data_IF_929220907520
#
_entry.id   IF_929220907520
#
_cell.length_a   1.000
_cell.length_b   1.000
_cell.length_c   1.000
_cell.angle_alpha   90.00
_cell.angle_beta   90.00
_cell.angle_gamma   90.00
#
_symmetry.space_group_name_H-M   'P 1'
#
loop_
_entity.id
_entity.type
_entity.pdbx_description
1 polymer ?
#
# COMPACT_ATOMS: atom_id res chain seq x y z
N UNK A 1 -2.67 -9.92 11.23
CA UNK A 1 -4.37 -9.49 11.27
C UNK A 1 -4.06 -9.17 10.56
N UNK A 2 -5.55 -7.79 9.70
CA UNK A 2 -5.11 -6.75 9.10
C UNK A 2 -4.40 -5.56 9.51
N UNK A 3 -3.74 -5.19 8.12
CA UNK A 3 -2.43 -4.60 8.10
C UNK A 3 -1.21 -4.88 8.76
N UNK A 4 -1.10 -6.35 9.11
CA UNK A 4 0.21 -6.70 8.69
C UNK A 4 0.91 -7.41 6.92
N UNK A 5 2.17 -7.15 6.53
CA UNK A 5 2.94 -7.56 5.56
C UNK A 5 3.33 -8.96 6.07
N UNK A 6 3.54 -9.62 5.53
CA UNK A 6 4.05 -11.27 5.91
C UNK A 6 4.67 -11.54 4.49
N UNK A 7 5.91 -12.38 4.46
CA UNK A 7 7.09 -12.96 4.01
C UNK A 7 6.61 -14.41 4.17
N UNK A 8 6.95 -15.17 3.43
CA UNK A 8 6.74 -16.47 3.21
C UNK A 8 7.98 -16.70 2.33
N UNK A 9 8.68 -18.36 2.63
CA UNK A 9 9.40 -18.86 1.76
C UNK A 9 8.83 -19.65 0.57
N UNK A 10 9.41 -19.87 -0.55
CA UNK A 10 8.74 -20.86 -1.42
C UNK A 10 9.57 -22.25 -1.93
N UNK A 11 9.06 -23.44 -0.95
CA UNK A 11 9.56 -24.38 -0.78
C UNK A 11 9.37 -25.30 -2.16
N UNK A 12 10.06 -26.60 -2.66
CA UNK A 12 9.95 -27.18 -3.77
C UNK A 12 9.82 -28.57 -3.16
N UNK A 13 9.14 -29.18 -3.11
CA UNK A 13 9.02 -30.36 -2.18
C UNK A 13 9.05 -31.43 -3.09
N UNK A 14 8.73 -31.39 -4.59
CA UNK A 14 8.29 -32.67 -5.55
C UNK A 14 7.62 -32.47 -6.08
N UNK A 15 5.77 -31.89 -5.61
CA UNK A 15 4.80 -32.29 -5.91
C UNK A 15 4.34 -30.86 -6.77
N UNK A 16 4.63 -29.46 -6.15
CA UNK A 16 4.40 -28.17 -6.13
C UNK A 16 4.84 -27.74 -5.70
N UNK A 17 5.69 -26.18 -5.88
CA UNK A 17 5.93 -25.24 -4.93
C UNK A 17 4.73 -25.25 -4.13
N UNK A 18 4.85 -24.79 -2.52
CA UNK A 18 4.53 -24.88 -0.94
C UNK A 18 4.55 -23.14 -0.48
N UNK A 19 3.93 -22.44 -0.03
CA UNK A 19 4.63 -21.26 0.88
C UNK A 19 4.59 -22.32 2.65
N UNK A 20 6.03 -21.66 3.04
CA UNK A 20 6.25 -21.60 4.00
C UNK A 20 7.35 -20.76 5.24
N UNK A 21 7.68 -21.41 5.77
CA UNK A 21 8.67 -19.96 6.55
C UNK A 21 8.01 -18.55 7.16
N UNK A 22 6.81 -18.67 7.17
CA UNK A 22 5.64 -17.29 7.35
C UNK A 22 6.32 -16.90 8.49
N UNK A 23 6.83 -15.30 7.96
CA UNK A 23 7.10 -14.49 9.16
C UNK A 23 6.47 -12.63 8.73
N UNK A 24 6.72 -12.04 9.64
CA UNK A 24 6.71 -10.65 9.49
C UNK A 24 7.28 -10.07 8.40
N UNK A 25 6.60 -8.95 8.14
CA UNK A 25 7.82 -8.11 7.03
C UNK A 25 7.70 -6.41 7.26
N UNK A 26 8.28 -6.00 7.90
CA UNK A 26 8.52 -5.23 8.10
C UNK A 26 7.42 -4.23 9.61
N UNK A 27 7.14 -3.31 9.83
CA UNK A 27 6.13 -2.70 10.79
C UNK A 27 4.46 -3.40 10.20
N UNK A 28 3.44 -2.98 10.98
CA UNK A 28 2.39 -3.15 10.97
C UNK A 28 1.79 -1.37 10.11
N UNK A 29 1.38 -1.83 9.53
CA UNK A 29 0.89 -0.47 8.20
C UNK A 29 -0.07 0.75 8.69
N UNK A 30 -0.24 0.53 10.07
CA UNK A 30 -1.42 0.99 10.87
C UNK A 30 -2.87 0.72 11.78
N UNK A 31 -3.45 1.14 12.38
CA UNK A 31 -4.65 0.45 12.57
C UNK A 31 -5.38 -0.51 12.09
N UNK A 32 -6.36 -1.47 12.24
CA UNK A 32 -6.96 -1.93 11.65
C UNK A 32 -8.85 -1.25 12.59
N UNK A 33 -9.62 -0.51 11.44
CA UNK A 33 -10.77 -0.40 11.66
C UNK A 33 -11.39 -1.12 12.65
N UNK A 34 -12.46 -1.42 13.53
CA UNK A 34 -12.98 -2.28 14.28
C UNK A 34 -13.91 -1.97 13.12
N UNK A 35 -14.99 -3.53 12.96
CA UNK A 35 -15.83 -3.98 12.00
C UNK A 35 -16.89 -3.23 12.37
N UNK A 36 -17.23 -2.58 13.31
CA UNK A 36 -18.62 -1.74 13.90
C UNK A 36 -18.68 -0.71 13.07
N UNK A 37 -17.46 0.06 12.74
CA UNK A 37 -17.00 1.34 12.33
C UNK A 37 -17.11 1.22 10.46
N UNK A 38 -17.31 -0.02 10.16
CA UNK A 38 -17.41 -0.20 8.23
C UNK A 38 -18.95 -0.31 8.12
N UNK A 39 -20.11 0.12 9.47
CA UNK A 39 -21.04 -0.54 8.94
C UNK A 39 -21.67 1.30 8.46
N UNK A 40 -22.61 1.51 7.60
CA UNK A 40 -22.67 3.00 6.79
C UNK A 40 -23.30 3.63 7.84
N UNK A 41 -23.65 3.50 9.33
CA UNK A 41 -24.12 4.12 10.54
C UNK A 41 -22.75 5.19 10.64
N UNK A 42 -23.02 6.94 10.75
CA UNK A 42 -22.61 7.57 11.13
C UNK A 42 -21.95 7.13 12.33
N UNK A 43 -20.84 7.31 12.62
CA UNK A 43 -19.80 7.12 14.03
C UNK A 43 -20.44 8.08 15.45
N UNK A 44 -20.72 7.48 16.07
CA UNK A 44 -20.75 8.63 17.69
C UNK A 44 -19.82 10.23 17.04
N UNK A 45 -20.69 11.00 17.58
CA UNK A 45 -20.05 12.54 17.42
C UNK A 45 -19.13 12.47 17.54
N UNK A 46 -18.52 11.87 19.23
CA UNK A 46 -16.93 11.97 19.34
C UNK A 46 -15.91 11.72 18.38
N UNK A 47 -16.63 10.32 17.92
CA UNK A 47 -15.43 9.56 16.75
C UNK A 47 -15.66 10.78 15.33
N UNK A 48 -16.49 11.48 14.90
CA UNK A 48 -16.16 12.11 13.83
C UNK A 48 -15.79 13.34 13.99
N UNK A 49 -15.32 13.89 15.04
CA UNK A 49 -14.67 14.81 15.67
C UNK A 49 -12.75 14.55 15.04
N UNK A 50 -12.77 12.96 15.50
CA UNK A 50 -11.16 12.41 15.45
C UNK A 50 -11.29 11.41 14.18
N UNK A 51 -12.66 11.18 13.48
CA UNK A 51 -12.34 10.56 12.26
C UNK A 51 -11.68 10.93 11.36
N UNK A 52 -10.97 12.22 10.77
CA UNK A 52 -9.41 12.36 10.31
C UNK A 52 -8.21 11.87 10.53
N UNK A 53 -8.05 11.90 11.59
CA UNK A 53 -7.26 11.27 12.53
C UNK A 53 -7.05 9.76 12.29
N UNK A 54 -7.86 9.52 12.58
CA UNK A 54 -8.22 7.67 12.33
C UNK A 54 -8.33 7.14 10.98
N UNK A 55 -8.72 7.53 9.84
CA UNK A 55 -8.14 7.37 8.55
C UNK A 55 -7.21 7.72 8.48
N UNK A 56 -6.21 8.73 8.45
CA UNK A 56 -4.73 8.72 8.53
C UNK A 56 -4.50 7.86 8.90
N UNK A 57 -4.52 6.98 9.83
CA UNK A 57 -3.73 5.86 10.46
C UNK A 57 -3.93 4.76 10.20
N UNK A 58 -5.30 4.49 9.28
CA UNK A 58 -5.49 2.87 9.12
C UNK A 58 -4.55 2.28 8.05
N UNK A 59 -4.40 0.70 8.36
CA UNK A 59 -3.53 0.73 7.87
C UNK A 59 -3.73 -0.54 6.86
N UNK A 60 -5.34 -0.41 6.45
CA UNK A 60 -5.71 -0.87 5.20
C UNK A 60 -4.95 -1.24 3.75
N UNK A 61 -4.21 -2.12 3.38
CA UNK A 61 -3.84 -2.39 2.31
C UNK A 61 -4.88 -2.91 0.97
N UNK A 62 -4.17 -2.45 -0.24
CA UNK A 62 -4.59 -2.68 -1.64
C UNK A 62 -3.68 -3.06 -2.42
N UNK A 63 -3.31 -2.67 -3.58
CA UNK A 63 -2.32 -2.84 -4.61
C UNK A 63 -0.39 -2.65 -3.67
N UNK A 64 0.32 -3.19 -4.41
CA UNK A 64 1.61 -2.77 -3.91
C UNK A 64 2.21 -3.46 -5.40
N UNK A 65 3.94 -2.78 -5.26
CA UNK A 65 4.83 -2.75 -6.31
C UNK A 65 6.30 -2.94 -6.17
N UNK A 66 6.98 -3.37 -6.53
CA UNK A 66 8.64 -3.28 -5.98
C UNK A 66 9.32 -2.29 -6.58
N UNK A 67 10.30 -1.79 -6.37
CA UNK A 67 11.56 -0.67 -7.25
C UNK A 67 12.81 -1.70 -7.20
N UNK A 68 13.37 -1.33 -7.92
CA UNK A 68 14.87 -1.69 -8.45
C UNK A 68 15.46 -1.33 -6.87
N UNK A 69 15.40 -0.89 -6.30
CA UNK A 69 16.34 -1.36 -4.45
C UNK A 69 15.76 -1.97 -3.44
N UNK A 70 14.32 -3.03 -4.31
CA UNK A 70 13.88 -3.43 -3.46
C UNK A 70 12.89 -3.39 -2.39
N UNK A 71 12.29 -2.15 -2.46
CA UNK A 71 11.47 -1.81 -1.31
C UNK A 71 10.06 -1.79 -2.27
N UNK A 72 9.27 -2.33 -1.03
CA UNK A 72 7.92 -2.81 -1.48
C UNK A 72 6.98 -1.63 -1.23
N UNK A 73 6.85 -1.16 -2.21
CA UNK A 73 5.55 0.22 -1.49
C UNK A 73 4.13 -0.55 -2.13
N UNK A 74 3.61 -0.05 -0.99
CA UNK A 74 2.17 -0.52 -0.75
C UNK A 74 1.02 0.86 -0.85
N UNK A 75 -0.25 0.39 -1.41
CA UNK A 75 -1.29 1.47 -1.37
C UNK A 75 -2.04 1.51 -0.08
N UNK A 76 -2.29 2.24 1.23
CA UNK A 76 -3.73 2.31 2.19
C UNK A 76 -4.35 3.20 1.87
N UNK A 77 -5.82 2.77 0.90
CA UNK A 77 -6.83 3.74 0.21
C UNK A 77 -7.14 4.30 1.60
N UNK A 78 -7.34 3.94 2.39
CA UNK A 78 -8.52 4.39 3.50
C UNK A 78 -7.70 5.82 4.28
N UNK A 79 -6.12 5.86 4.51
CA UNK A 79 -5.78 6.78 4.64
C UNK A 79 -4.86 7.83 3.37
N UNK A 80 -5.35 7.78 2.43
CA UNK A 80 -5.27 7.91 1.08
C UNK A 80 -3.15 8.15 1.22
N UNK A 81 -2.90 7.39 1.66
CA UNK A 81 -1.25 6.89 1.44
C UNK A 81 -0.56 6.19 0.76
N UNK A 82 0.62 6.19 -0.14
CA UNK A 82 1.51 4.93 -0.01
C UNK A 82 2.61 5.22 0.67
N UNK A 83 2.44 3.93 1.11
CA UNK A 83 4.09 3.39 2.09
C UNK A 83 4.85 2.72 1.43
N UNK A 84 6.16 2.31 1.80
CA UNK A 84 7.28 1.60 1.01
C UNK A 84 7.97 0.54 2.78
N UNK A 85 7.37 -0.45 2.52
CA UNK A 85 8.56 -1.09 3.29
C UNK A 85 10.20 -1.35 2.64
N UNK A 86 11.19 -0.79 3.43
CA UNK A 86 12.44 -1.15 3.01
C UNK A 86 12.77 -2.59 3.08
N UNK A 87 13.92 -3.07 2.16
CA UNK A 87 14.36 -4.70 2.58
C UNK A 87 15.69 -4.69 3.94
N UNK A 88 15.89 -4.01 4.58
CA UNK A 88 15.78 -3.66 5.93
C UNK A 88 14.54 -3.79 7.31
N UNK A 89 13.40 -3.80 6.37
CA UNK A 89 11.75 -3.89 6.91
C UNK A 89 11.69 -2.43 7.32
N UNK A 90 12.30 -1.83 7.55
CA UNK A 90 11.85 0.12 8.07
C UNK A 90 10.02 0.14 6.91
N UNK A 91 9.56 1.39 7.78
CA UNK A 91 8.38 1.43 6.84
C UNK A 91 8.69 3.18 6.62
N UNK A 92 8.34 3.54 5.05
CA UNK A 92 8.28 5.05 5.01
C UNK A 92 7.41 5.33 4.54
N UNK A 93 7.07 6.86 4.59
CA UNK A 93 5.91 7.18 4.13
C UNK A 93 6.67 7.72 2.66
N UNK A 94 5.62 7.30 1.77
CA UNK A 94 6.28 7.61 0.52
C UNK A 94 5.29 8.91 -0.10
N UNK A 95 4.10 9.05 -0.06
CA UNK A 95 2.88 9.61 -0.08
C UNK A 95 2.09 10.00 0.94
N UNK A 96 1.52 11.43 1.09
CA UNK A 96 0.42 11.56 2.39
C UNK A 96 -0.86 12.38 1.73
N UNK A 97 -1.93 12.38 1.29
CA UNK A 97 -2.50 13.09 1.13
C UNK A 97 -3.60 13.07 1.72
N UNK A 98 -4.17 13.58 3.11
CA UNK A 98 -5.63 13.76 3.87
C UNK A 98 -6.70 14.32 3.50
N UNK A 99 -6.58 15.12 2.27
CA UNK A 99 -7.34 15.75 2.13
C UNK A 99 -8.28 15.25 1.02
N UNK A 100 -7.60 14.04 0.17
CA UNK A 100 -7.88 13.21 -1.28
C UNK A 100 -7.85 13.97 -2.29
N UNK A 101 -7.79 15.12 -2.52
CA UNK A 101 -7.39 16.35 -3.48
C UNK A 101 -6.51 15.51 -4.76
N UNK A 102 -6.04 14.80 -4.60
CA UNK A 102 -4.96 14.58 -6.12
C UNK A 102 -4.63 12.88 -5.35
N UNK A 103 -4.74 12.01 -4.33
CA UNK A 103 -4.71 11.19 -4.12
C UNK A 103 -5.59 10.10 -3.37
N UNK A 104 -7.05 10.04 -4.02
CA UNK A 104 -8.16 9.93 -3.23
C UNK A 104 -8.50 8.21 -3.16
N UNK A 105 -8.71 7.92 -1.90
CA UNK A 105 -8.36 6.11 -1.80
C UNK A 105 -7.20 5.73 -3.22
N UNK A 106 -6.33 5.56 -3.07
CA UNK A 106 -5.41 5.24 -3.92
C UNK A 106 -5.51 3.28 -3.62
N UNK A 107 -5.21 2.71 -4.39
CA UNK A 107 -5.48 1.04 -4.63
C UNK A 107 -4.35 0.32 -5.75
N UNK A 108 -3.85 1.24 -6.39
CA UNK A 108 -2.91 0.74 -7.23
C UNK A 108 -1.36 1.46 -7.46
N UNK A 109 -0.23 0.93 -7.55
CA UNK A 109 0.75 1.65 -8.11
C UNK A 109 1.61 0.82 -8.97
N UNK A 110 2.54 1.60 -9.66
CA UNK A 110 2.96 0.83 -11.11
C UNK A 110 4.44 1.80 -11.57
N UNK A 111 5.04 1.28 -12.15
CA UNK A 111 5.77 2.18 -13.36
C UNK A 111 6.10 1.67 -14.16
N UNK A 112 6.68 2.46 -15.11
CA UNK A 112 6.80 2.22 -16.80
C UNK A 112 7.60 3.84 -17.17
N UNK A 113 7.47 3.76 -18.66
CA UNK A 113 8.55 4.36 -19.35
C UNK A 113 9.68 3.85 -19.46
N UNK A 114 10.75 4.60 -20.39
CA UNK A 114 12.02 3.88 -20.48
C UNK A 114 12.68 3.38 -19.61
N UNK A 115 12.94 4.84 -18.70
CA UNK A 115 13.61 4.18 -17.72
C UNK A 115 12.90 3.57 -16.06
N UNK A 116 11.78 3.39 -16.56
CA UNK A 116 10.78 2.55 -15.72
C UNK A 116 10.69 3.71 -14.07
N UNK A 117 10.91 5.30 -14.88
CA UNK A 117 10.11 5.88 -13.11
C UNK A 117 9.23 6.79 -13.76
N UNK A 118 8.47 6.64 -14.65
CA UNK A 118 6.92 7.21 -14.70
C UNK A 118 6.30 6.59 -13.69
N UNK A 119 5.57 6.95 -12.71
CA UNK A 119 4.84 6.38 -11.75
C UNK A 119 3.20 6.46 -12.01
N UNK A 120 2.73 5.46 -11.91
CA UNK A 120 0.96 5.65 -12.01
C UNK A 120 0.31 5.00 -11.33
N UNK A 121 -0.44 5.88 -10.32
CA UNK A 121 -0.97 5.66 -8.76
C UNK A 121 -3.25 5.55 -9.20
N UNK A 122 -3.71 4.30 -9.75
CA UNK A 122 -4.92 4.30 -9.74
C UNK A 122 -5.66 4.51 -8.58
N UNK A 123 -7.23 4.77 -8.32
CA UNK A 123 -7.53 5.34 -6.59
C UNK A 123 -8.98 4.91 -8.02
N UNK A 124 -9.96 4.99 -6.47
CA UNK A 124 -11.36 4.35 -6.39
C UNK A 124 -12.29 5.77 -6.11
N UNK A 125 -11.36 6.69 -5.85
CA UNK A 125 -12.57 8.13 -5.84
C UNK A 125 -11.79 9.23 -6.54
N UNK A 126 -11.03 9.15 -7.27
CA UNK A 126 -9.96 10.28 -7.95
C UNK A 126 -10.70 10.19 -8.98
N UNK A 127 -11.01 11.41 -9.78
CA UNK A 127 -11.71 11.42 -11.43
C UNK A 127 -10.27 11.14 -12.76
N UNK A 128 -9.05 10.42 -11.84
CA UNK A 128 -7.73 10.82 -12.43
C UNK A 128 -7.02 9.90 -12.34
N UNK A 129 -6.04 9.57 -13.41
CA UNK A 129 -5.03 8.72 -13.24
C UNK A 129 -3.96 9.21 -12.91
N UNK A 130 -3.33 9.52 -11.48
CA UNK A 130 -2.21 10.16 -11.23
C UNK A 130 -0.91 9.68 -11.90
N UNK A 131 0.07 10.58 -12.64
CA UNK A 131 0.89 10.58 -13.34
C UNK A 131 1.87 10.76 -12.56
N UNK A 132 3.09 10.61 -12.33
CA UNK A 132 4.08 11.33 -11.34
C UNK A 132 5.55 10.34 -11.69
N UNK A 133 6.92 11.70 -11.37
CA UNK A 133 7.99 10.91 -11.38
C UNK A 133 8.10 9.84 -10.26
N UNK A 134 9.33 8.73 -10.11
CA UNK A 134 9.38 7.99 -9.10
C UNK A 134 10.87 8.55 -8.75
N UNK A 135 11.49 8.65 -7.67
CA UNK A 135 12.82 8.79 -7.07
C UNK A 135 13.83 7.61 -7.57
N UNK A 136 13.27 6.20 -7.69
CA UNK A 136 13.38 5.31 -7.65
C UNK A 136 12.75 4.51 -9.06
N UNK A 137 13.28 3.86 -9.65
CA UNK A 137 13.23 3.23 -10.53
C UNK A 137 12.04 2.05 -10.24
N UNK A 138 11.25 1.79 -10.76
CA UNK A 138 10.29 0.44 -10.94
C UNK A 138 11.12 -0.77 -11.45
N UNK A 139 11.41 -1.94 -10.80
CA UNK A 139 11.05 -3.25 -11.26
C UNK A 139 11.00 -3.28 -12.39
N UNK A 140 11.73 -3.64 -13.32
CA UNK A 140 10.53 -4.60 -14.33
C UNK A 140 10.37 -5.73 -13.99
N UNK A 141 8.76 -6.32 -14.72
CA UNK A 141 7.88 -7.47 -14.48
C UNK A 141 8.45 -8.07 -15.85
N UNK A 142 8.18 -9.36 -15.73
CA UNK A 142 8.36 -10.17 -17.31
C UNK A 142 7.79 -9.51 -18.29
N UNK A 143 6.77 -9.03 -18.43
CA UNK A 143 6.21 -8.33 -19.53
C UNK A 143 6.63 -7.10 -20.10
N UNK A 144 7.63 -6.56 -19.15
CA UNK A 144 8.65 -5.05 -19.48
C UNK A 144 10.13 -5.64 -19.85
N UNK A 145 10.38 -6.85 -19.74
CA UNK A 145 11.18 -7.41 -20.25
C UNK A 145 11.96 -7.65 -21.69
#
# INVERSE_FOLDING_TARGET
SACNIMRFEIAYDGEAPALSGRRQYGPKLGFRLPNAMVTKKLPDPALTKHLGFIMQHVGYPDGCGIDVEGNLWVTLPGANKIVAITPDENLVTIACDPSGNQLHSPTNVTWGGEDMRDLYIGSLNAKHLLKTRSPIAGLKLAHQQ
#
